data_IF_177356507208
#
_entry.id   IF_177356507208
#
_cell.length_a   1.000
_cell.length_b   1.000
_cell.length_c   1.000
_cell.angle_alpha   90.00
_cell.angle_beta   90.00
_cell.angle_gamma   90.00
#
_symmetry.space_group_name_H-M   'P 1'
#
loop_
_entity.id
_entity.type
_entity.pdbx_description
1 polymer ?
#
# COMPACT_ATOMS: atom_id res chain seq x y z
N UNK A 1 18.60 21.77 -1.68
CA UNK A 1 18.01 20.47 -1.69
C UNK A 1 17.79 20.41 -3.15
N UNK A 2 18.32 18.49 -3.66
CA UNK A 2 18.21 17.95 -4.57
C UNK A 2 16.52 17.66 -4.98
N UNK A 3 16.23 18.22 -6.07
CA UNK A 3 14.99 17.13 -6.02
C UNK A 3 14.53 15.69 -6.14
N UNK A 4 13.33 14.84 -5.60
CA UNK A 4 13.55 13.91 -5.77
C UNK A 4 12.46 13.32 -6.77
N UNK A 5 12.43 12.53 -7.92
CA UNK A 5 11.75 12.00 -8.69
C UNK A 5 11.40 10.70 -8.70
N UNK A 6 10.25 10.88 -7.52
CA UNK A 6 9.98 9.31 -7.48
C UNK A 6 9.48 8.40 -7.98
N UNK A 7 10.00 8.12 -9.20
CA UNK A 7 9.91 7.01 -10.64
C UNK A 7 10.25 5.93 -10.09
N UNK A 8 10.27 4.71 -11.45
CA UNK A 8 10.73 2.99 -11.01
C UNK A 8 12.59 3.34 -10.81
N UNK A 9 12.98 3.85 -11.24
CA UNK A 9 14.60 3.84 -10.48
C UNK A 9 14.80 4.16 -9.40
N UNK A 10 14.13 4.98 -8.45
CA UNK A 10 14.16 5.79 -7.33
C UNK A 10 13.60 4.52 -6.25
N UNK A 11 12.49 3.94 -6.71
CA UNK A 11 11.73 2.83 -5.92
C UNK A 11 12.67 1.51 -5.72
N UNK A 12 13.40 1.43 -7.20
CA UNK A 12 14.13 0.24 -7.38
C UNK A 12 15.50 0.42 -6.22
N UNK A 13 15.92 1.66 -6.10
CA UNK A 13 17.32 2.04 -5.39
C UNK A 13 16.48 1.85 -4.15
N UNK A 14 15.70 2.36 -3.44
CA UNK A 14 15.15 2.34 -1.80
C UNK A 14 15.11 0.73 -1.47
N UNK A 15 14.30 -0.23 -2.57
CA UNK A 15 14.38 -1.81 -2.05
C UNK A 15 15.99 -2.20 -2.26
N UNK A 16 16.67 -1.64 -2.72
CA UNK A 16 17.96 -2.38 -2.89
C UNK A 16 18.48 -1.94 -1.39
N UNK A 17 19.05 -0.48 -1.38
CA UNK A 17 18.75 -0.21 0.13
C UNK A 17 18.40 -0.69 0.97
N UNK A 18 17.30 -1.02 1.32
CA UNK A 18 16.77 -2.05 2.08
C UNK A 18 16.97 -3.21 2.10
N UNK A 19 17.50 -3.93 1.47
CA UNK A 19 17.42 -5.15 0.92
C UNK A 19 16.12 -6.03 1.20
N UNK A 20 15.04 -5.63 0.46
CA UNK A 20 13.94 -6.17 0.34
C UNK A 20 12.96 -6.06 -1.09
N UNK A 21 12.21 -6.73 -1.36
CA UNK A 21 11.09 -7.10 -2.67
C UNK A 21 10.87 -5.57 -3.25
N UNK A 22 11.63 -5.93 -4.83
CA UNK A 22 11.39 -4.73 -5.37
C UNK A 22 9.93 -3.82 -6.10
N UNK A 23 8.81 -5.09 -5.14
CA UNK A 23 7.49 -4.22 -5.28
C UNK A 23 6.70 -4.68 -3.68
N UNK A 24 6.14 -4.00 -3.35
CA UNK A 24 5.15 -4.33 -2.43
C UNK A 24 4.42 -5.73 -2.74
N UNK A 25 4.53 -6.84 -1.31
CA UNK A 25 4.45 -7.72 -1.57
C UNK A 25 2.50 -7.72 -1.63
N UNK A 26 2.13 -7.13 -1.01
CA UNK A 26 0.69 -6.63 -0.57
C UNK A 26 -0.37 -6.05 -1.46
N UNK A 27 0.71 -5.49 -2.43
CA UNK A 27 0.12 -4.82 -4.05
C UNK A 27 -1.14 -5.28 -4.67
N UNK A 28 -2.36 -5.57 -3.79
CA UNK A 28 -3.15 -6.13 -4.60
C UNK A 28 -4.65 -5.73 -3.92
N UNK A 29 -5.57 -5.86 -4.46
CA UNK A 29 -7.13 -5.85 -3.54
C UNK A 29 -7.57 -6.55 -2.83
N UNK A 30 -7.32 -7.53 -2.74
CA UNK A 30 -7.56 -8.75 -1.98
C UNK A 30 -6.60 -8.83 -0.77
N UNK A 31 -5.36 -8.12 -0.86
CA UNK A 31 -4.75 -8.13 0.51
C UNK A 31 -4.11 -7.00 1.17
N UNK A 32 -4.56 -5.71 0.49
CA UNK A 32 -3.96 -4.41 1.36
C UNK A 32 -5.73 -3.67 1.46
N UNK A 33 -5.98 -3.37 2.15
CA UNK A 33 -7.38 -2.60 2.29
C UNK A 33 -7.36 -0.96 1.56
N UNK A 34 -5.82 0.07 1.70
CA UNK A 34 -5.21 0.74 1.12
C UNK A 34 -5.06 1.14 -0.34
N UNK A 35 -4.73 -0.07 -1.13
CA UNK A 35 -5.07 -0.38 -2.19
C UNK A 35 -6.01 -0.13 -3.00
N UNK A 36 -6.85 -1.17 -2.27
CA UNK A 36 -8.54 -1.56 -2.68
C UNK A 36 -8.88 0.43 -2.42
N UNK A 37 -8.65 0.87 -1.42
CA UNK A 37 -9.03 2.07 -1.25
C UNK A 37 -8.93 3.48 -2.30
N UNK A 38 -7.07 3.29 -2.91
CA UNK A 38 -7.01 4.04 -3.63
C UNK A 38 -7.61 4.01 -5.10
N UNK A 39 -7.31 2.62 -5.67
CA UNK A 39 -8.34 1.94 -6.96
C UNK A 39 -9.47 2.03 -7.03
N UNK A 40 -10.17 2.25 -6.14
CA UNK A 40 -11.71 2.11 -6.22
C UNK A 40 -11.88 4.11 -6.10
N UNK A 41 -11.32 4.67 -5.35
CA UNK A 41 -11.57 5.77 -5.71
C UNK A 41 -10.92 6.55 -6.96
N UNK A 42 -9.90 6.10 -8.01
CA UNK A 42 -9.37 6.61 -8.74
C UNK A 42 -10.63 5.87 -10.11
N UNK A 43 -11.83 5.47 -9.68
CA UNK A 43 -12.97 4.96 -10.65
C UNK A 43 -13.83 6.11 -10.66
N UNK A 44 -13.70 6.97 -9.85
CA UNK A 44 -14.61 8.57 -9.84
C UNK A 44 -13.67 9.46 -10.56
N UNK A 45 -12.02 9.47 -10.57
CA UNK A 45 -11.25 10.34 -11.18
C UNK A 45 -11.11 10.25 -12.43
N UNK A 46 -11.62 9.22 -13.46
CA UNK A 46 -11.82 8.93 -14.57
C UNK A 46 -11.10 7.67 -15.26
N UNK A 47 -11.13 7.20 -14.33
CA UNK A 47 -10.56 5.72 -14.50
C UNK A 47 -11.58 4.44 -14.60
N UNK A 48 -11.28 3.53 -15.26
CA UNK A 48 -11.63 2.63 -14.90
C UNK A 48 -12.39 2.14 -13.54
N UNK A 49 -14.02 1.93 -13.54
CA UNK A 49 -14.43 1.43 -12.13
C UNK A 49 -13.93 -0.08 -11.65
N UNK A 50 -13.85 -0.45 -10.82
CA UNK A 50 -13.98 -1.64 -10.33
C UNK A 50 -15.61 -2.24 -10.66
N UNK A 51 -15.93 -3.32 -10.81
CA UNK A 51 -17.33 -3.53 -11.40
C UNK A 51 -17.97 -3.57 -9.91
N UNK A 52 -19.51 -2.98 -10.14
CA UNK A 52 -19.83 -2.67 -8.29
C UNK A 52 -20.06 -3.61 -7.69
N UNK A 53 -20.69 -5.34 -8.11
CA UNK A 53 -20.67 -6.03 -7.45
C UNK A 53 -19.26 -6.64 -6.61
N UNK A 54 -17.65 -6.43 -7.30
CA UNK A 54 -16.92 -6.79 -6.87
C UNK A 54 -16.60 -5.63 -5.61
N UNK A 55 -17.13 -4.31 -5.64
CA UNK A 55 -16.53 -3.55 -5.46
C UNK A 55 -17.20 -3.87 -3.93
N UNK A 56 -18.31 -3.59 -4.18
CA UNK A 56 -19.33 -4.03 -2.63
C UNK A 56 -19.00 -5.04 -1.73
N UNK A 57 -18.24 -5.65 -2.39
CA UNK A 57 -17.85 -7.52 -1.99
C UNK A 57 -16.56 -7.02 -0.71
N UNK A 58 -15.75 -6.55 -1.41
CA UNK A 58 -14.52 -5.65 -0.99
C UNK A 58 -14.62 -4.67 0.17
N UNK A 59 -15.64 -3.37 -0.32
CA UNK A 59 -15.56 -2.71 0.55
C UNK A 59 -16.41 -3.46 2.02
N UNK A 60 -17.37 -4.56 1.53
CA UNK A 60 -17.68 -5.31 3.46
C UNK A 60 -16.56 -6.21 3.91
N UNK A 61 -15.98 -6.62 3.21
CA UNK A 61 -14.44 -7.38 3.65
C UNK A 61 -13.90 -6.42 4.42
N UNK A 62 -13.05 -5.32 3.41
CA UNK A 62 -12.13 -4.75 4.63
C UNK A 62 -12.86 -3.69 5.47
N UNK A 63 -13.86 -3.37 5.59
CA UNK A 63 -15.01 -2.61 6.67
C UNK A 63 -14.97 -3.35 7.87
N UNK A 64 -15.30 -4.39 7.86
CA UNK A 64 -15.33 -5.32 9.37
C UNK A 64 -13.66 -5.66 9.57
N UNK A 65 -12.43 -4.96 9.09
CA UNK A 65 -11.08 -5.11 9.59
C UNK A 65 -10.54 -4.37 10.44
N UNK A 66 -9.44 -4.61 11.30
CA UNK A 66 -9.08 -3.43 12.33
C UNK A 66 -8.02 -2.63 11.38
N UNK A 67 -7.89 -2.96 9.96
CA UNK A 67 -6.77 -2.14 9.19
C UNK A 67 -7.81 -1.44 8.27
N UNK A 68 -9.42 -1.29 8.59
CA UNK A 68 -10.13 -0.12 7.75
C UNK A 68 -9.93 0.90 8.41
N UNK A 69 -9.19 2.54 8.05
CA UNK A 69 -9.48 3.65 8.21
C UNK A 69 -10.41 4.16 9.49
N UNK A 70 -10.26 4.26 10.55
CA UNK A 70 -11.31 4.69 11.79
C UNK A 70 -11.61 6.38 11.34
N UNK A 71 -10.83 6.88 11.18
CA UNK A 71 -10.80 8.80 10.74
C UNK A 71 -10.74 8.67 9.08
N UNK A 72 -11.12 10.48 8.82
CA UNK A 72 -10.64 10.68 7.49
C UNK A 72 -8.99 10.86 7.19
N UNK A 73 -8.74 11.30 8.13
CA UNK A 73 -7.26 11.77 7.84
C UNK A 73 -6.67 10.64 8.14
N UNK A 74 -6.64 9.57 8.50
CA UNK A 74 -6.40 7.81 8.12
C UNK A 74 -6.80 7.39 6.50
N UNK A 75 -7.50 7.83 5.71
CA UNK A 75 -8.51 7.13 4.99
C UNK A 75 -7.62 8.13 3.79
N UNK A 76 -7.96 6.74 2.66
CA UNK A 76 -7.03 7.35 0.90
C UNK A 76 -8.29 8.49 0.82
N UNK A 77 -8.24 9.29 0.57
CA UNK A 77 -9.60 10.52 -0.17
C UNK A 77 -8.83 11.30 -1.28
N UNK A 78 -9.96 11.62 -2.20
CA UNK A 78 -9.80 12.61 -3.22
C UNK A 78 -10.61 13.40 -2.84
N UNK A 79 -9.72 14.88 -3.21
CA UNK A 79 -10.14 16.53 -2.74
C UNK A 79 -9.80 17.56 -4.01
N UNK A 80 -10.51 18.36 -3.26
CA UNK A 80 -10.36 19.84 -4.64
C UNK A 80 -11.22 20.15 -5.12
N UNK A 81 -10.88 21.09 -6.26
CA UNK A 81 -11.96 21.25 -7.36
C UNK A 81 -11.27 20.34 -8.31
N UNK A 82 -12.18 19.77 -9.49
CA UNK A 82 -11.91 18.85 -10.55
C UNK A 82 -11.07 17.41 -9.41
N UNK A 83 -10.94 17.27 -8.47
CA UNK A 83 -10.39 15.92 -8.19
C UNK A 83 -9.10 15.98 -8.19
N UNK A 84 -8.51 17.26 -7.91
CA UNK A 84 -7.17 17.86 -8.03
C UNK A 84 -6.05 17.65 -6.82
N UNK A 85 -6.42 16.49 -6.13
CA UNK A 85 -5.96 16.30 -4.27
C UNK A 85 -5.87 15.22 -3.97
N UNK A 86 -4.70 13.69 -4.53
CA UNK A 86 -4.80 12.86 -3.76
C UNK A 86 -4.00 12.09 -2.69
N UNK A 87 -4.79 11.79 -1.47
CA UNK A 87 -4.18 11.92 -0.27
C UNK A 87 -4.18 10.35 0.34
N UNK A 88 -3.06 9.83 1.08
CA UNK A 88 -3.03 8.47 1.31
C UNK A 88 -3.43 7.70 0.77
N UNK A 89 -2.80 7.66 -0.51
CA UNK A 89 -2.98 6.62 -1.63
C UNK A 89 -1.77 5.42 -1.39
N UNK A 90 -2.09 4.66 -2.05
CA UNK A 90 -1.04 3.60 -2.23
C UNK A 90 0.10 3.92 -3.54
N UNK A 91 1.31 4.20 -3.16
CA UNK A 91 2.19 4.07 -3.47
C UNK A 91 2.32 3.09 -5.04
N UNK A 92 1.96 2.20 -5.00
CA UNK A 92 1.84 1.12 -6.03
C UNK A 92 0.72 1.59 -7.47
N UNK A 93 -1.02 2.16 -6.85
CA UNK A 93 -1.66 2.54 -7.27
C UNK A 93 -1.08 3.97 -8.02
N UNK A 94 -0.82 5.25 -7.53
CA UNK A 94 -0.42 6.07 -7.67
C UNK A 94 0.86 5.66 -8.62
N UNK A 95 1.69 4.73 -8.78
CA UNK A 95 2.96 4.74 -9.80
C UNK A 95 1.89 4.05 -11.28
N UNK A 96 0.84 3.00 -10.70
CA UNK A 96 0.15 2.53 -12.35
C UNK A 96 -0.64 4.00 -12.61
N UNK A 97 -0.84 4.86 -12.29
CA UNK A 97 -2.18 5.95 -12.89
C UNK A 97 -1.04 7.21 -13.25
N UNK A 98 0.00 7.68 -12.28
CA UNK A 98 0.61 9.09 -13.24
C UNK A 98 2.06 8.86 -12.48
N UNK A 99 3.08 7.34 -12.90
CA UNK A 99 4.20 7.18 -13.07
C UNK A 99 4.69 7.73 -11.77
N UNK A 100 4.64 8.12 -11.07
CA UNK A 100 5.08 8.45 -9.40
C UNK A 100 4.77 7.53 -8.33
N UNK A 101 6.06 7.23 -7.58
CA UNK A 101 5.53 6.14 -6.53
C UNK A 101 5.61 7.37 -5.20
N UNK A 102 4.14 7.75 -4.95
CA UNK A 102 4.16 8.85 -4.15
C UNK A 102 2.80 8.51 -3.22
N UNK A 103 2.21 9.21 -2.42
CA UNK A 103 1.00 8.49 -1.28
C UNK A 103 0.64 9.82 -1.41
N UNK A 104 0.62 11.18 -1.50
CA UNK A 104 0.06 12.77 -1.75
C UNK A 104 0.30 13.10 -3.35
N UNK A 105 -0.65 13.51 -3.97
CA UNK A 105 0.06 14.37 -5.15
C UNK A 105 -1.19 15.34 -5.13
N UNK A 106 -0.71 16.64 -5.25
CA UNK A 106 -1.57 17.94 -5.28
C UNK A 106 -1.01 18.39 -6.47
N UNK A 107 -2.07 18.84 -7.45
CA UNK A 107 -2.04 19.21 -8.72
C UNK A 107 -2.45 21.26 -7.96
N UNK A 108 -1.62 22.05 -9.44
CA UNK A 108 -2.15 23.52 -9.23
C UNK A 108 -3.47 23.77 -9.00
N UNK A 109 -3.93 24.61 -7.81
CA UNK A 109 -4.95 25.17 -7.21
C UNK A 109 -5.62 25.56 -8.88
N UNK A 110 -5.07 27.09 -9.12
CA UNK A 110 -5.33 27.13 -10.69
C UNK A 110 -4.39 27.70 -11.76
N UNK A 111 -4.76 28.18 -12.96
CA UNK A 111 -3.60 28.12 -14.05
C UNK A 111 -2.67 29.30 -13.34
N UNK A 112 -2.88 30.33 -12.77
CA UNK A 112 -2.01 31.34 -11.94
C UNK A 112 -1.30 30.98 -11.65
N UNK A 113 -1.12 29.88 -10.81
CA UNK A 113 -0.10 29.23 -9.44
C UNK A 113 0.43 27.85 -10.82
N UNK A 114 -0.01 27.65 -11.43
CA UNK A 114 0.95 25.98 -12.84
C UNK A 114 1.68 27.76 -13.89
N UNK A 115 0.97 28.87 -14.14
CA UNK A 115 1.61 30.01 -15.11
C UNK A 115 3.16 29.84 -14.44
N UNK A 116 3.35 30.43 -13.11
CA UNK A 116 4.47 31.01 -12.52
C UNK A 116 5.22 29.85 -12.44
N UNK A 117 4.82 28.56 -11.22
CA UNK A 117 5.56 27.60 -11.74
C UNK A 117 6.36 27.15 -12.76
N UNK A 118 5.47 27.03 -13.82
CA UNK A 118 6.17 27.05 -14.83
C UNK A 118 7.01 27.89 -15.78
N UNK A 119 6.95 29.06 -15.63
CA UNK A 119 7.76 30.31 -15.76
C UNK A 119 9.14 30.06 -15.12
N UNK A 120 8.85 29.50 -13.91
CA UNK A 120 10.30 29.51 -12.66
C UNK A 120 11.21 28.21 -13.41
N UNK A 121 10.31 27.05 -13.80
CA UNK A 121 10.63 26.05 -14.18
C UNK A 121 11.38 26.07 -15.82
N UNK A 122 11.42 26.87 -16.60
CA UNK A 122 11.66 27.76 -17.81
C UNK A 122 13.16 28.52 -17.01
N UNK A 123 12.80 29.11 -16.09
CA UNK A 123 14.15 30.16 -16.50
C UNK A 123 14.99 29.43 -15.41
N UNK A 124 15.26 28.24 -14.34
CA UNK A 124 16.52 27.45 -14.08
C UNK A 124 16.43 26.59 -15.20
N UNK A 125 15.63 26.13 -16.70
CA UNK A 125 16.24 24.81 -17.25
C UNK A 125 16.19 23.56 -16.94
N UNK A 126 15.36 23.23 -15.93
CA UNK A 126 14.92 21.80 -15.39
C UNK A 126 14.30 21.16 -16.48
N UNK A 127 14.87 19.88 -16.66
CA UNK A 127 14.55 18.76 -17.68
C UNK A 127 12.86 18.85 -18.17
N UNK A 128 11.91 18.40 -18.80
CA UNK A 128 10.80 17.54 -19.52
C UNK A 128 10.28 16.73 -18.22
N UNK A 129 11.11 16.13 -17.65
CA UNK A 129 10.75 14.84 -16.54
C UNK A 129 10.26 15.39 -15.32
N UNK A 130 10.66 16.42 -15.03
CA UNK A 130 10.23 17.17 -13.68
C UNK A 130 9.12 16.85 -13.15
N UNK A 131 8.75 16.30 -12.74
CA UNK A 131 7.09 16.31 -11.93
C UNK A 131 6.35 17.48 -11.87
N UNK A 132 7.58 18.52 -11.33
CA UNK A 132 6.88 19.81 -11.06
C UNK A 132 6.06 20.58 -12.60
N UNK A 133 6.18 20.36 -13.17
CA UNK A 133 5.42 20.45 -14.57
C UNK A 133 3.91 20.44 -14.61
N UNK A 134 3.67 19.02 -13.70
CA UNK A 134 2.22 18.52 -13.69
C UNK A 134 1.74 18.88 -12.22
N UNK A 135 2.80 18.78 -11.44
CA UNK A 135 2.43 18.94 -9.75
C UNK A 135 2.65 19.75 -8.79
N UNK A 136 1.98 20.48 -8.14
CA UNK A 136 2.59 21.76 -7.25
C UNK A 136 2.92 21.04 -6.15
N UNK A 137 2.97 19.68 -5.45
CA UNK A 137 3.14 19.12 -4.64
C UNK A 137 3.04 17.33 -5.21
N UNK A 138 4.33 16.65 -4.21
CA UNK A 138 4.31 15.34 -4.27
C UNK A 138 5.09 15.22 -3.11
N UNK A 139 4.33 13.97 -2.74
CA UNK A 139 4.97 13.33 -1.23
C UNK A 139 5.73 11.87 -1.75
N UNK A 140 7.16 11.98 -2.41
CA UNK A 140 7.39 10.15 -1.96
C UNK A 140 7.26 9.48 -1.34
N UNK A 141 6.83 8.24 -1.43
CA UNK A 141 6.15 7.06 -0.61
C UNK A 141 7.37 5.44 -1.23
N UNK A 142 8.19 5.20 -0.59
CA UNK A 142 8.30 3.67 -0.63
C UNK A 142 7.28 2.42 -0.05
N UNK A 143 7.04 1.57 0.10
CA UNK A 143 5.87 0.85 0.35
C UNK A 143 6.30 0.36 1.69
N UNK A 144 7.53 0.08 1.81
CA UNK A 144 8.38 -0.05 3.45
C UNK A 144 7.85 1.00 4.35
N UNK A 145 7.12 1.99 3.87
CA UNK A 145 6.99 3.48 4.70
C UNK A 145 5.75 3.48 5.10
N UNK A 146 4.95 2.70 4.30
CA UNK A 146 3.59 2.52 4.35
C UNK A 146 2.93 2.59 6.39
N UNK A 147 2.71 3.13 6.53
CA UNK A 147 1.78 2.67 8.26
C UNK A 147 1.15 1.38 7.96
N UNK A 148 0.29 0.77 7.06
CA UNK A 148 -0.36 -0.52 7.15
C UNK A 148 1.10 -1.71 6.86
N UNK A 149 1.80 -1.32 6.50
CA UNK A 149 2.97 -2.56 5.47
C UNK A 149 3.69 -3.17 7.24
N UNK A 150 3.79 -2.98 8.46
CA UNK A 150 4.45 -3.45 8.62
C UNK A 150 3.44 -4.38 9.81
N UNK A 151 1.82 -3.77 9.42
CA UNK A 151 0.62 -4.29 10.10
C UNK A 151 0.74 -5.59 9.01
N UNK A 152 0.30 -5.70 7.95
CA UNK A 152 0.20 -6.97 6.83
C UNK A 152 0.86 -7.89 6.96
N UNK A 153 2.59 -7.49 7.46
CA UNK A 153 3.89 -8.13 7.47
C UNK A 153 3.61 -8.75 8.70
N UNK A 154 3.11 -8.70 9.99
CA UNK A 154 2.94 -9.02 11.15
C UNK A 154 1.84 -9.92 11.29
N UNK A 155 0.83 -9.72 10.36
CA UNK A 155 -0.39 -10.39 10.02
C UNK A 155 -0.03 -11.76 9.12
N UNK A 156 0.42 -11.75 8.06
CA UNK A 156 0.97 -12.84 7.17
C UNK A 156 2.34 -13.36 8.14
N UNK A 157 2.78 -13.11 8.97
CA UNK A 157 3.46 -14.21 9.56
C UNK A 157 2.93 -14.87 10.56
N UNK A 158 2.01 -14.18 11.33
CA UNK A 158 0.72 -15.31 12.20
C UNK A 158 0.49 -16.23 11.76
N UNK A 159 -0.41 -15.98 10.72
CA UNK A 159 -0.94 -16.76 9.77
C UNK A 159 -0.29 -17.97 9.26
N UNK A 160 1.28 -17.79 8.78
CA UNK A 160 2.13 -18.80 8.31
C UNK A 160 2.75 -19.49 9.72
N UNK A 161 2.38 -19.18 10.68
CA UNK A 161 3.14 -19.14 12.08
C UNK A 161 2.12 -20.80 13.01
N UNK A 162 0.72 -19.96 12.69
CA UNK A 162 -0.68 -20.83 12.88
C UNK A 162 -0.60 -22.66 12.13
N UNK A 163 -0.36 -22.37 10.59
CA UNK A 163 0.35 -22.83 9.87
C UNK A 163 1.24 -23.85 9.86
N UNK A 164 2.64 -23.37 10.98
CA UNK A 164 2.74 -24.85 10.92
C UNK A 164 2.18 -26.40 11.61
N UNK A 165 1.89 -26.63 10.49
CA UNK A 165 0.94 -28.04 10.67
C UNK A 165 1.22 -29.30 11.85
N UNK A 166 0.45 -29.28 13.07
CA UNK A 166 0.17 -30.57 13.61
C UNK A 166 0.12 -31.83 13.11
N UNK A 167 0.18 -31.80 11.69
CA UNK A 167 0.05 -33.27 11.33
C UNK A 167 1.24 -33.30 9.98
N UNK A 168 2.19 -33.39 10.20
CA UNK A 168 3.29 -33.80 9.35
C UNK A 168 2.94 -34.55 8.69
N UNK A 169 2.57 -34.50 6.95
CA UNK A 169 2.32 -36.11 6.43
C UNK A 169 3.91 -36.05 5.58
N UNK A 170 4.90 -36.54 6.49
CA UNK A 170 6.32 -37.12 5.87
C UNK A 170 5.81 -38.55 5.68
N UNK A 171 5.98 -39.14 4.42
CA UNK A 171 5.53 -40.36 4.55
C UNK A 171 7.53 -41.40 5.01
N UNK A 172 7.24 -41.29 5.84
CA UNK A 172 8.70 -42.47 6.65
C UNK A 172 7.94 -43.83 6.92
N UNK A 173 8.66 -44.68 6.69
CA UNK A 173 8.14 -46.09 6.63
C UNK A 173 7.51 -46.80 7.69
N UNK A 174 7.25 -46.00 8.66
CA UNK A 174 6.73 -46.65 9.84
C UNK A 174 4.95 -45.75 9.98
N UNK A 175 4.64 -44.43 8.93
CA UNK A 175 3.27 -44.06 9.10
C UNK A 175 3.23 -42.54 9.19
N UNK A 176 2.41 -41.96 9.62
CA UNK A 176 2.03 -40.44 9.80
C UNK A 176 2.90 -39.54 10.67
N UNK A 177 3.53 -38.70 10.20
CA UNK A 177 4.44 -38.00 12.06
C UNK A 177 3.43 -37.29 12.76
N UNK A 178 3.32 -37.06 13.69
CA UNK A 178 3.29 -36.02 14.24
C UNK A 178 4.15 -35.24 14.97
N UNK A 179 3.62 -33.44 14.87
CA UNK A 179 4.70 -33.18 15.07
C UNK A 179 4.29 -32.44 16.93
N UNK A 180 4.90 -33.45 17.69
CA UNK A 180 4.78 -33.31 19.02
C UNK A 180 5.11 -31.93 19.80
N UNK A 181 6.28 -30.97 19.04
CA UNK A 181 6.36 -29.83 19.62
C UNK A 181 5.52 -28.80 19.16
N UNK A 182 4.87 -28.99 18.19
CA UNK A 182 3.37 -28.08 17.52
C UNK A 182 2.25 -28.63 18.92
N UNK A 183 2.03 -29.33 19.15
CA UNK A 183 1.32 -30.40 19.94
C UNK A 183 1.24 -29.47 21.18
N UNK A 184 2.47 -29.55 21.80
CA UNK A 184 2.71 -29.27 23.08
C UNK A 184 2.80 -27.84 23.48
N UNK A 185 2.86 -27.22 22.15
CA UNK A 185 2.94 -26.06 22.31
C UNK A 185 1.05 -25.39 22.35
N UNK A 186 0.60 -25.76 21.67
CA UNK A 186 -0.91 -25.54 21.62
C UNK A 186 -1.59 -25.47 22.82
N UNK A 187 -1.17 -27.23 23.81
CA UNK A 187 -1.74 -26.94 25.00
C UNK A 187 -1.11 -26.59 26.09
N UNK A 188 0.06 -26.01 25.86
CA UNK A 188 0.41 -24.51 27.03
C UNK A 188 -0.64 -23.17 26.99
N UNK A 189 -0.76 -23.19 25.59
CA UNK A 189 -1.86 -21.71 25.34
C UNK A 189 -2.78 -22.06 25.46
N UNK A 190 -3.83 -23.21 25.73
CA UNK A 190 -4.81 -23.68 26.42
C UNK A 190 -5.32 -23.41 27.38
N UNK A 191 -3.36 -23.85 28.19
CA UNK A 191 -3.97 -24.35 30.24
C UNK A 191 -3.24 -22.33 30.62
N UNK A 192 -2.17 -21.37 29.39
CA UNK A 192 -2.13 -19.92 30.17
C UNK A 192 -3.59 -19.72 29.52
N UNK A 193 -4.62 -19.69 28.86
CA UNK A 193 -6.06 -19.20 28.71
C UNK A 193 -6.81 -19.16 29.41
N UNK A 194 -6.73 -20.00 30.79
CA UNK A 194 -7.44 -20.63 31.67
C UNK A 194 -7.62 -19.51 32.81
N UNK A 195 -6.81 -18.63 32.87
CA UNK A 195 -6.50 -17.87 34.25
C UNK A 195 -6.63 -16.31 34.00
N UNK A 196 -7.83 -16.06 33.95
CA UNK A 196 -8.66 -14.79 33.66
C UNK A 196 -10.31 -15.01 33.91
#
# INVERSE_FOLDING_TARGET
MSVIIPDLQWYLEQSACKNISPRCPFATVQSCPRFYQSLSLLGDAGSTKIPEKEDKKLFKKWKCTPLWPITKEQATSISGYEDNHFWNFCPEVSFGRFDFFASDLDRYADEIDKDLAHSNLSKIKTTSDDWRWSWANIKPQHYSECPLYSVLLRLKTDINNRHEDIIDFKPNFHGIGLNINALIRKIKRRIKGKDV
#
